data_IF_950885697940
#
_entry.id   IF_950885697940
#
_cell.length_a   1.000
_cell.length_b   1.000
_cell.length_c   1.000
_cell.angle_alpha   90.00
_cell.angle_beta   90.00
_cell.angle_gamma   90.00
#
_symmetry.space_group_name_H-M   'P 1'
#
loop_
_entity.id
_entity.type
_entity.pdbx_description
1 polymer ?
#
# COMPACT_ATOMS: atom_id res chain seq x y z
N UNK A 1 -8.13 -12.73 2.91
CA UNK A 1 -8.32 -12.57 3.81
C UNK A 1 -8.14 -11.38 4.21
N UNK A 2 -9.15 -10.57 4.93
CA UNK A 2 -9.54 -9.30 5.21
C UNK A 2 -9.07 -8.58 6.59
N UNK A 3 -8.43 -7.47 6.89
CA UNK A 3 -7.45 -6.75 7.62
C UNK A 3 -7.92 -5.32 7.66
N UNK A 4 -7.16 -4.90 8.51
CA UNK A 4 -7.08 -3.11 8.88
C UNK A 4 -6.33 -3.01 8.76
N UNK A 5 -6.48 -1.45 7.80
CA UNK A 5 -5.38 -0.73 7.63
C UNK A 5 -5.08 0.78 9.20
N UNK A 6 -4.06 0.56 9.48
CA UNK A 6 -4.04 1.17 11.18
C UNK A 6 -3.60 2.61 10.55
N UNK A 7 -3.42 3.08 9.45
CA UNK A 7 -3.94 4.55 9.45
C UNK A 7 -4.78 5.36 9.55
N UNK A 8 -6.29 4.62 9.56
CA UNK A 8 -7.26 4.88 9.72
C UNK A 8 -7.61 5.10 11.24
N UNK A 9 -7.03 4.24 12.16
CA UNK A 9 -6.66 4.53 13.39
C UNK A 9 -5.63 5.19 14.32
N UNK A 10 -4.73 6.12 13.63
CA UNK A 10 -3.38 6.32 14.15
C UNK A 10 -3.38 6.66 15.33
N UNK A 11 -4.39 7.36 15.54
CA UNK A 11 -4.21 8.03 16.70
C UNK A 11 -4.32 7.43 18.15
N UNK A 12 -4.94 6.13 17.80
CA UNK A 12 -5.13 5.07 19.30
C UNK A 12 -3.73 4.20 18.90
N UNK A 13 -2.67 4.18 17.97
CA UNK A 13 -1.78 3.69 17.91
C UNK A 13 0.02 4.09 18.60
N UNK A 14 -0.38 5.13 19.58
CA UNK A 14 0.60 6.07 19.84
C UNK A 14 1.09 5.65 20.86
N UNK A 15 0.46 4.96 21.43
CA UNK A 15 1.20 4.64 23.11
C UNK A 15 1.12 2.72 23.22
N UNK A 16 1.83 2.24 24.09
CA UNK A 16 1.90 0.78 23.69
C UNK A 16 0.28 -0.12 24.57
N UNK A 17 -0.30 0.84 25.31
CA UNK A 17 -1.11 0.27 26.02
C UNK A 17 -2.52 0.23 25.11
N UNK A 18 -2.58 2.25 24.35
CA UNK A 18 -3.72 2.44 23.42
C UNK A 18 -3.33 1.60 22.01
N UNK A 19 -2.16 0.48 21.54
CA UNK A 19 -1.66 -0.43 20.64
C UNK A 19 -2.48 -1.78 20.62
N UNK A 20 -2.05 -2.14 22.55
CA UNK A 20 -3.03 -3.30 23.01
C UNK A 20 -4.40 -3.13 22.72
N UNK A 21 -5.13 -2.24 23.25
CA UNK A 21 -6.61 -2.17 23.13
C UNK A 21 -7.16 -1.94 21.80
N UNK A 22 -6.41 -1.07 20.63
CA UNK A 22 -6.69 -1.08 19.02
C UNK A 22 -6.70 -2.56 18.68
N UNK A 23 -5.52 -3.09 18.85
CA UNK A 23 -5.22 -4.72 18.40
C UNK A 23 -6.40 -5.66 18.83
N UNK A 24 -7.01 -5.66 20.21
CA UNK A 24 -7.68 -6.41 20.32
C UNK A 24 -9.22 -6.01 20.17
N UNK A 25 -9.64 -4.46 19.71
CA UNK A 25 -11.13 -4.13 19.50
C UNK A 25 -11.25 -4.80 17.73
N UNK A 26 -9.75 -4.75 17.22
CA UNK A 26 -9.25 -5.26 15.56
C UNK A 26 -9.78 -6.85 15.21
N UNK A 27 -9.27 -7.82 16.39
CA UNK A 27 -9.64 -9.01 16.24
C UNK A 27 -11.32 -9.19 16.93
N UNK A 28 -11.88 -8.48 17.64
CA UNK A 28 -12.76 -8.92 18.49
C UNK A 28 -14.32 -8.45 17.30
N UNK A 29 -13.64 -7.50 16.26
CA UNK A 29 -14.68 -6.97 14.92
C UNK A 29 -14.19 -8.09 13.85
N UNK A 30 -13.24 -9.41 14.40
CA UNK A 30 -13.15 -10.43 13.26
C UNK A 30 -12.38 -10.29 12.05
N UNK A 31 -11.46 -8.89 11.86
CA UNK A 31 -10.45 -8.97 11.08
C UNK A 31 -8.80 -9.97 11.63
N UNK A 32 -8.41 -10.24 10.70
CA UNK A 32 -7.52 -11.69 10.82
C UNK A 32 -5.88 -11.28 10.58
N UNK A 33 -5.85 -10.12 9.37
CA UNK A 33 -4.90 -9.36 9.41
C UNK A 33 -4.56 -7.48 9.85
N UNK A 34 -3.51 -6.95 10.07
CA UNK A 34 -3.22 -5.61 9.93
C UNK A 34 -2.05 -5.24 8.86
N UNK A 35 -2.31 -3.90 8.39
CA UNK A 35 -0.99 -3.57 8.09
C UNK A 35 -0.63 -2.40 8.84
N UNK A 36 0.57 -2.41 9.41
CA UNK A 36 1.36 -1.16 10.02
C UNK A 36 1.01 -0.02 9.11
N UNK A 37 0.55 0.90 9.86
CA UNK A 37 1.03 2.37 9.30
C UNK A 37 0.92 3.54 10.35
N UNK A 38 1.38 4.33 9.98
CA UNK A 38 1.45 5.63 11.32
C UNK A 38 1.59 5.16 12.78
N UNK A 39 2.03 3.79 13.46
CA UNK A 39 2.19 3.45 14.40
C UNK A 39 3.30 4.01 15.22
N UNK A 40 3.44 4.18 16.36
CA UNK A 40 4.86 5.04 16.81
C UNK A 40 5.71 4.32 17.05
N UNK A 41 7.14 5.27 16.92
CA UNK A 41 8.44 4.71 16.61
C UNK A 41 8.94 4.33 17.94
N UNK A 42 8.25 4.56 19.16
CA UNK A 42 8.76 3.85 20.41
C UNK A 42 7.98 2.59 20.82
N UNK A 43 7.31 2.22 20.26
CA UNK A 43 6.98 0.60 19.77
C UNK A 43 7.52 -0.30 19.22
N UNK A 44 8.86 -0.83 20.22
CA UNK A 44 9.89 -2.33 19.43
C UNK A 44 8.91 -3.08 18.10
N UNK A 45 9.40 -3.50 17.87
CA UNK A 45 8.81 -4.59 16.25
C UNK A 45 8.62 -5.96 17.47
N UNK A 46 9.40 -6.51 18.21
CA UNK A 46 8.83 -7.77 18.82
C UNK A 46 7.83 -7.31 19.98
N UNK A 47 7.45 -6.12 20.39
CA UNK A 47 6.39 -6.14 21.31
C UNK A 47 5.32 -5.70 20.38
N UNK A 48 5.53 -5.06 19.02
CA UNK A 48 4.27 -5.15 18.02
C UNK A 48 3.87 -6.95 17.57
N UNK A 49 5.01 -7.46 17.26
CA UNK A 49 4.57 -8.58 16.91
C UNK A 49 3.86 -9.54 18.57
N UNK A 50 4.30 -9.14 19.60
CA UNK A 50 4.03 -10.35 20.45
C UNK A 50 2.62 -9.93 20.76
N UNK A 51 1.66 -8.48 20.56
CA UNK A 51 1.05 -8.18 21.02
C UNK A 51 -0.27 -8.25 19.30
N UNK A 52 0.13 -8.49 18.22
CA UNK A 52 -0.56 -9.24 17.38
C UNK A 52 -0.58 -10.30 17.41
N UNK A 53 0.34 -11.39 17.63
CA UNK A 53 0.42 -12.97 18.46
C UNK A 53 -0.64 -13.14 18.94
N UNK A 54 -1.18 -12.56 20.45
CA UNK A 54 -1.93 -12.89 21.40
C UNK A 54 -3.07 -12.50 20.92
N UNK A 55 -3.15 -11.90 20.15
CA UNK A 55 -4.62 -11.55 19.06
C UNK A 55 -4.79 -12.47 17.94
N UNK A 56 -4.08 -13.13 18.08
CA UNK A 56 -4.15 -13.96 16.57
C UNK A 56 -4.14 -13.47 14.93
N UNK A 57 -3.57 -11.69 15.36
CA UNK A 57 -3.70 -10.96 13.99
C UNK A 57 -2.06 -11.19 13.46
N UNK A 58 -2.48 -11.43 11.94
CA UNK A 58 -1.50 -11.68 11.19
C UNK A 58 -0.88 -10.20 10.79
N UNK A 59 0.23 -9.81 10.79
CA UNK A 59 0.76 -8.62 9.93
C UNK A 59 1.31 -8.36 8.88
N UNK A 60 0.60 -7.91 7.73
CA UNK A 60 0.73 -8.23 6.59
C UNK A 60 1.64 -7.12 5.45
N UNK A 61 1.60 -6.07 5.75
CA UNK A 61 2.10 -4.99 5.08
C UNK A 61 2.49 -4.08 6.08
N UNK A 62 3.41 -3.28 5.68
CA UNK A 62 3.71 -1.80 6.49
C UNK A 62 3.93 -0.88 5.55
N UNK A 63 3.63 0.55 6.32
CA UNK A 63 4.22 1.51 5.46
C UNK A 63 5.37 2.43 6.09
N UNK A 64 6.55 2.22 5.37
CA UNK A 64 7.69 2.27 5.85
C UNK A 64 8.41 3.55 5.62
N UNK A 65 9.33 4.26 5.91
CA UNK A 65 9.84 5.52 6.12
C UNK A 65 10.60 5.22 4.60
N UNK A 66 10.35 6.30 3.55
CA UNK A 66 10.94 6.06 2.70
C UNK A 66 12.65 6.56 2.51
N UNK A 67 13.17 6.76 3.43
CA UNK A 67 14.67 7.19 3.77
C UNK A 67 15.13 5.82 4.10
N UNK A 68 14.23 5.25 5.13
CA UNK A 68 15.03 4.06 5.48
C UNK A 68 14.99 2.87 4.60
N UNK A 69 13.91 2.81 3.50
CA UNK A 69 14.29 2.01 2.05
C UNK A 69 15.05 2.15 1.46
N UNK A 70 15.47 3.14 1.14
CA UNK A 70 16.91 3.49 0.54
C UNK A 70 17.91 3.45 1.22
N UNK A 71 18.27 3.79 2.45
CA UNK A 71 19.47 4.08 2.90
C UNK A 71 19.80 2.93 4.10
N UNK A 72 18.63 1.92 4.15
CA UNK A 72 18.87 1.24 5.97
C UNK A 72 17.72 -0.26 5.90
N UNK A 73 17.92 -0.49 4.24
CA UNK A 73 17.20 -1.29 3.75
C UNK A 73 17.57 -3.02 4.25
N UNK A 74 18.78 -3.23 4.74
CA UNK A 74 18.75 -4.07 4.97
C UNK A 74 18.46 -4.65 6.82
N UNK A 75 18.81 -3.31 7.29
CA UNK A 75 18.05 -3.08 9.17
C UNK A 75 16.42 -3.34 9.40
N UNK A 76 15.48 -2.84 7.50
CA UNK A 76 14.28 -2.50 7.72
C UNK A 76 13.60 -4.36 7.71
N UNK A 77 14.56 -4.69 6.19
CA UNK A 77 14.25 -6.33 6.15
C UNK A 77 14.43 -6.89 7.64
N UNK A 78 15.20 -6.36 8.08
CA UNK A 78 15.51 -8.10 9.69
C UNK A 78 14.11 -7.44 10.90
N UNK A 79 13.75 -5.97 10.67
CA UNK A 79 12.95 -5.34 11.35
C UNK A 79 11.32 -6.68 10.16
N UNK A 80 11.07 -6.71 9.37
CA UNK A 80 10.46 -7.58 8.78
C UNK A 80 10.11 -8.86 9.30
N UNK A 81 11.77 -9.69 9.52
CA UNK A 81 11.43 -10.95 9.89
C UNK A 81 11.02 -11.02 11.13
N UNK A 82 11.47 -10.06 12.02
CA UNK A 82 10.92 -10.17 13.72
C UNK A 82 9.18 -9.71 13.56
N UNK A 83 8.86 -8.87 12.66
CA UNK A 83 7.42 -8.49 12.61
C UNK A 83 6.47 -9.85 11.71
N UNK A 84 7.26 -10.92 11.19
CA UNK A 84 6.71 -11.81 10.38
C UNK A 84 6.02 -11.56 9.20
N UNK A 85 6.61 -10.13 8.62
CA UNK A 85 5.80 -9.36 7.72
C UNK A 85 6.47 -9.52 5.77
N UNK A 86 5.93 -10.34 5.32
CA UNK A 86 6.07 -10.39 4.02
C UNK A 86 6.59 -8.77 2.71
N UNK A 87 5.56 -8.24 3.10
CA UNK A 87 5.26 -7.14 2.33
C UNK A 87 6.14 -5.45 2.87
N UNK A 88 7.08 -4.75 2.52
CA UNK A 88 7.85 -3.88 2.56
C UNK A 88 7.53 -2.57 1.75
N UNK A 89 6.08 -1.88 2.20
CA UNK A 89 5.29 -0.63 1.89
C UNK A 89 5.70 0.63 1.55
N UNK A 90 5.72 1.19 0.76
CA UNK A 90 5.81 2.90 0.45
C UNK A 90 4.51 3.19 0.87
N UNK A 91 3.91 4.21 1.54
CA UNK A 91 2.58 4.99 1.61
C UNK A 91 2.40 5.74 0.83
N UNK A 92 3.25 6.65 0.34
CA UNK A 92 3.02 7.35 -0.95
C UNK A 92 4.21 7.36 -1.72
N UNK A 93 4.52 8.30 -2.94
CA UNK A 93 5.55 8.93 -3.50
C UNK A 93 5.72 10.36 -2.84
N UNK A 94 7.48 10.22 -2.64
CA UNK A 94 7.81 10.87 -1.52
C UNK A 94 8.04 12.42 -2.35
N UNK A 95 7.95 13.40 -2.15
CA UNK A 95 7.72 14.74 -2.51
C UNK A 95 8.60 15.18 -3.53
N UNK A 96 9.94 14.82 -3.38
CA UNK A 96 11.13 14.84 -3.92
C UNK A 96 10.99 14.28 -5.27
N UNK A 97 10.18 13.25 -5.82
CA UNK A 97 10.32 12.53 -7.16
C UNK A 97 8.81 12.72 -7.81
N UNK A 98 7.87 14.04 -6.92
CA UNK A 98 6.58 14.34 -7.85
C UNK A 98 7.01 15.78 -8.48
N UNK A 99 8.44 15.67 -9.21
CA UNK A 99 8.64 17.01 -10.32
C UNK A 99 8.66 16.05 -11.76
N UNK A 100 8.74 16.89 -12.60
CA UNK A 100 8.95 16.10 -14.12
C UNK A 100 10.24 15.66 -14.37
N UNK A 101 11.42 16.50 -13.23
CA UNK A 101 12.72 15.99 -13.39
C UNK A 101 13.19 14.94 -12.11
N UNK A 102 12.21 14.63 -11.03
CA UNK A 102 12.84 13.73 -10.48
C UNK A 102 12.20 12.43 -10.71
N UNK A 103 11.04 12.20 -11.33
CA UNK A 103 10.33 11.20 -11.00
C UNK A 103 11.06 10.21 -12.10
N UNK A 104 11.75 10.23 -12.88
CA UNK A 104 12.87 9.11 -13.51
C UNK A 104 13.89 8.68 -12.45
N UNK A 105 14.06 9.51 -11.87
CA UNK A 105 15.16 9.00 -10.57
C UNK A 105 14.65 7.97 -9.74
N UNK A 106 13.26 8.18 -9.24
CA UNK A 106 12.29 7.10 -8.41
C UNK A 106 12.84 5.73 -8.73
N UNK A 107 13.04 5.28 -9.86
CA UNK A 107 13.21 3.70 -10.61
C UNK A 107 14.58 3.78 -10.57
N UNK A 108 15.21 4.60 -10.47
CA UNK A 108 16.60 4.28 -10.59
C UNK A 108 17.49 3.85 -8.78
N UNK A 109 16.53 4.87 -7.69
CA UNK A 109 17.04 4.72 -6.46
C UNK A 109 16.46 3.75 -6.13
N UNK A 110 15.02 3.09 -5.76
CA UNK A 110 14.43 2.53 -5.24
C UNK A 110 14.31 0.90 -5.73
N UNK A 111 15.61 1.01 -7.20
CA UNK A 111 15.73 -0.67 -8.16
C UNK A 111 16.74 -0.93 -6.57
N UNK A 112 17.51 -0.62 -6.61
CA UNK A 112 18.26 -1.83 -5.57
C UNK A 112 17.80 -2.12 -4.35
N UNK A 113 17.27 -1.05 -3.93
CA UNK A 113 16.06 -1.74 -2.34
C UNK A 113 15.21 -2.49 -2.77
N UNK A 114 14.35 -2.72 -3.60
CA UNK A 114 13.62 -3.24 -4.42
C UNK A 114 14.46 -5.00 -4.58
N UNK A 115 15.66 -4.67 -5.59
CA UNK A 115 16.21 -5.87 -5.74
C UNK A 115 16.66 -6.90 -3.87
N UNK A 116 16.95 -6.22 -3.41
CA UNK A 116 17.48 -6.52 -1.71
C UNK A 116 16.42 -7.20 -1.08
N UNK A 117 15.17 -6.54 -1.07
CA UNK A 117 13.64 -6.66 -0.30
C UNK A 117 13.50 -8.44 -0.94
N UNK A 118 13.63 -8.48 -2.53
CA UNK A 118 13.21 -9.30 -3.91
C UNK A 118 14.56 -10.68 -2.94
N UNK A 119 15.63 -10.47 -2.97
CA UNK A 119 16.48 -11.57 -2.25
C UNK A 119 16.47 -12.32 -0.94
N UNK A 120 15.66 -11.00 0.07
CA UNK A 120 15.11 -11.74 1.10
C UNK A 120 13.88 -12.37 1.23
N UNK A 121 13.27 -12.25 0.17
CA UNK A 121 12.32 -13.45 0.01
C UNK A 121 10.77 -12.86 0.81
N UNK A 122 11.11 -10.70 0.52
CA UNK A 122 9.40 -10.02 0.86
C UNK A 122 9.62 -9.47 -0.63
N UNK A 123 8.58 -8.70 -0.58
CA UNK A 123 8.21 -8.00 -1.43
C UNK A 123 7.99 -6.15 -1.57
N UNK A 124 8.96 -5.45 -2.16
CA UNK A 124 8.25 -3.86 -2.14
C UNK A 124 7.10 -3.75 -2.79
N UNK A 125 6.59 -2.93 -2.10
CA UNK A 125 5.20 -2.54 -2.10
C UNK A 125 4.78 -0.76 -2.63
N UNK A 126 4.17 -0.57 -3.56
CA UNK A 126 4.04 0.45 -3.86
C UNK A 126 2.53 0.96 -3.59
N UNK A 127 2.21 1.76 -3.13
CA UNK A 127 0.55 2.58 -2.80
C UNK A 127 0.72 3.43 -3.50
N UNK A 128 -0.59 3.49 -4.25
CA UNK A 128 -1.15 4.50 -5.16
C UNK A 128 -1.82 5.43 -4.67
N UNK A 129 -2.11 6.51 -5.28
CA UNK A 129 -3.01 7.66 -5.33
C UNK A 129 -3.27 7.97 -6.60
N UNK A 130 -3.93 9.14 -6.93
CA UNK A 130 -4.76 9.84 -7.47
C UNK A 130 -3.24 10.59 -8.50
N UNK A 131 -2.39 11.04 -8.03
CA UNK A 131 -0.98 11.84 -8.62
C UNK A 131 -0.54 10.55 -9.89
N UNK A 132 -0.72 9.19 -9.18
CA UNK A 132 0.60 8.10 -10.46
C UNK A 132 -0.21 8.06 -11.62
N UNK A 133 -1.77 8.30 -11.63
CA UNK A 133 -2.57 8.36 -13.10
C UNK A 133 -2.69 10.32 -13.63
N UNK A 134 -1.69 10.92 -13.85
CA UNK A 134 -1.24 12.12 -14.46
C UNK A 134 0.15 11.12 -15.06
N UNK A 135 -0.33 11.48 -16.52
CA UNK A 135 0.53 11.79 -17.56
C UNK A 135 1.24 12.40 -18.04
N UNK A 136 2.54 12.22 -18.47
CA UNK A 136 3.76 12.91 -18.80
C UNK A 136 3.80 12.74 -20.30
N UNK A 137 4.13 13.90 -20.72
CA UNK A 137 4.72 13.92 -22.30
C UNK A 137 6.32 13.17 -22.30
N UNK A 138 6.04 12.29 -23.18
CA UNK A 138 7.44 11.30 -23.35
C UNK A 138 8.76 12.06 -23.50
N UNK A 139 8.80 13.43 -23.28
CA UNK A 139 10.19 13.92 -23.39
C UNK A 139 10.66 13.92 -21.74
N UNK A 140 9.88 13.91 -20.71
CA UNK A 140 10.11 13.91 -19.90
C UNK A 140 10.10 12.66 -18.97
N UNK A 141 10.36 11.46 -19.72
CA UNK A 141 10.12 10.46 -19.11
C UNK A 141 10.95 9.11 -20.32
N UNK A 142 12.46 8.77 -19.91
CA UNK A 142 13.43 7.98 -21.11
C UNK A 142 12.47 7.26 -21.75
N UNK A 143 12.38 6.80 -22.45
CA UNK A 143 11.81 5.41 -23.14
C UNK A 143 10.02 5.16 -22.87
N UNK A 144 9.53 6.30 -22.66
CA UNK A 144 8.06 6.35 -21.99
C UNK A 144 7.32 6.27 -23.86
N UNK A 145 5.65 6.04 -23.77
CA UNK A 145 5.24 5.71 -24.83
C UNK A 145 4.33 7.26 -24.19
N UNK A 146 3.77 8.18 -25.32
CA UNK A 146 2.77 8.83 -25.50
C UNK A 146 1.89 8.72 -24.87
N UNK A 147 1.44 9.81 -23.56
CA UNK A 147 0.28 9.47 -23.05
C UNK A 147 0.48 9.01 -21.70
N UNK A 148 1.69 8.11 -21.54
CA UNK A 148 1.79 7.18 -20.10
C UNK A 148 1.18 7.73 -19.02
N UNK A 149 1.08 7.18 -18.02
CA UNK A 149 0.36 7.25 -16.80
C UNK A 149 1.99 7.20 -15.88
N UNK A 150 2.01 7.85 -14.62
CA UNK A 150 3.13 7.88 -13.87
C UNK A 150 3.12 6.25 -13.49
N UNK A 151 1.74 5.83 -13.17
CA UNK A 151 1.72 4.61 -12.43
C UNK A 151 2.50 3.18 -13.24
N UNK A 152 1.97 3.09 -14.80
CA UNK A 152 2.42 2.53 -15.75
C UNK A 152 4.04 2.89 -15.98
N UNK A 153 4.78 4.10 -15.93
CA UNK A 153 5.80 4.25 -15.79
C UNK A 153 6.76 3.41 -14.89
N UNK A 154 5.77 3.25 -13.91
CA UNK A 154 6.50 2.48 -12.69
C UNK A 154 6.56 1.20 -12.60
N UNK A 155 5.50 0.74 -13.12
CA UNK A 155 5.23 -0.80 -13.41
C UNK A 155 6.18 -1.34 -14.49
N UNK A 156 6.27 -0.39 -15.34
CA UNK A 156 7.85 -0.85 -16.26
C UNK A 156 9.20 -0.81 -15.91
N UNK A 157 9.45 -0.08 -14.78
CA UNK A 157 10.88 0.17 -14.14
C UNK A 157 11.30 -0.75 -13.33
N UNK A 158 10.26 -2.25 -12.78
CA UNK A 158 10.34 -3.12 -11.84
C UNK A 158 9.90 -4.15 -12.09
N UNK A 159 10.59 -5.59 -12.03
CA UNK A 159 10.30 -6.91 -12.56
C UNK A 159 9.10 -6.84 -11.54
N UNK A 160 8.09 -7.80 -11.52
CA UNK A 160 6.87 -8.02 -10.83
C UNK A 160 7.21 -8.79 -9.48
N UNK A 161 8.06 -9.44 -9.23
CA UNK A 161 8.85 -10.13 -7.73
C UNK A 161 9.95 -8.98 -7.16
N UNK A 162 10.13 -7.95 -8.26
CA UNK A 162 10.94 -6.31 -6.93
C UNK A 162 9.95 -5.12 -6.56
N UNK A 163 8.87 -5.53 -7.14
CA UNK A 163 7.43 -4.44 -6.82
C UNK A 163 6.61 -4.96 -7.03
N UNK A 164 5.73 -4.98 -6.14
CA UNK A 164 3.73 -5.16 -6.23
C UNK A 164 3.27 -3.64 -6.17
N UNK A 165 1.90 -3.61 -5.74
CA UNK A 165 1.14 -2.32 -6.05
C UNK A 165 0.33 -2.70 -4.86
N UNK A 166 0.21 -1.74 -3.86
CA UNK A 166 -1.23 -1.82 -3.02
C UNK A 166 -2.06 -0.71 -3.59
N UNK A 167 -2.90 -1.32 -4.27
CA UNK A 167 -4.15 -1.10 -5.19
C UNK A 167 -5.01 -0.10 -4.28
N UNK A 168 -5.36 0.83 -4.01
CA UNK A 168 -6.49 1.97 -3.13
C UNK A 168 -7.86 1.91 -4.53
N UNK A 169 -8.55 1.59 -4.05
CA UNK A 169 -9.66 1.53 -4.67
C UNK A 169 -10.48 3.04 -5.08
N UNK A 170 -10.44 4.07 -4.19
CA UNK A 170 -10.69 5.11 -3.84
C UNK A 170 -9.81 6.17 -4.93
N UNK A 171 -8.71 5.95 -4.44
CA UNK A 171 -7.57 7.06 -5.64
C UNK A 171 -7.98 6.50 -6.72
N UNK A 172 -8.06 5.26 -7.21
CA UNK A 172 -8.19 5.38 -8.69
C UNK A 172 -9.32 5.94 -9.01
N UNK A 173 -10.96 5.78 -8.71
CA UNK A 173 -11.69 6.15 -8.78
C UNK A 173 -11.57 7.75 -8.54
N UNK A 174 -11.09 8.25 -8.02
CA UNK A 174 -10.99 9.71 -7.30
C UNK A 174 -9.61 10.34 -8.77
N UNK A 175 -9.06 9.53 -9.63
CA UNK A 175 -8.66 9.85 -11.01
C UNK A 175 -8.72 9.85 -11.72
N UNK A 176 -10.02 9.10 -11.45
CA UNK A 176 -11.56 9.17 -12.70
C UNK A 176 -10.95 8.14 -13.83
N UNK A 177 -10.58 7.11 -13.05
CA UNK A 177 -10.07 5.72 -13.56
C UNK A 177 -11.18 4.32 -13.03
N UNK A 178 -11.52 3.89 -14.13
CA UNK A 178 -11.97 2.74 -13.86
C UNK A 178 -11.48 1.62 -12.71
N UNK A 179 -11.80 1.51 -11.75
CA UNK A 179 -11.37 0.55 -10.86
C UNK A 179 -10.88 -0.98 -10.96
N UNK A 180 -12.38 -1.57 -11.34
CA UNK A 180 -12.03 -3.01 -12.05
C UNK A 180 -10.90 -3.19 -13.36
N UNK A 181 -10.93 -2.33 -14.30
CA UNK A 181 -10.16 -1.95 -15.15
C UNK A 181 -8.53 -2.05 -14.46
N UNK A 182 -8.06 -1.24 -13.43
CA UNK A 182 -6.74 -1.33 -12.93
C UNK A 182 -6.72 -2.49 -12.29
N UNK A 183 -7.88 -3.17 -11.47
CA UNK A 183 -7.31 -4.43 -10.95
C UNK A 183 -7.11 -5.83 -12.25
N UNK A 184 -7.46 -5.69 -12.87
CA UNK A 184 -7.78 -6.34 -14.23
C UNK A 184 -6.13 -6.31 -14.78
N UNK A 185 -5.87 -4.96 -15.31
CA UNK A 185 -4.60 -4.80 -15.60
C UNK A 185 -3.15 -5.48 -14.68
N UNK A 186 -3.19 -4.87 -12.93
CA UNK A 186 -2.53 -5.44 -12.41
C UNK A 186 -2.20 -6.72 -12.30
N UNK A 187 -3.27 -7.65 -12.24
CA UNK A 187 -3.63 -8.67 -11.49
C UNK A 187 -2.89 -9.59 -11.18
N UNK A 188 -1.76 -9.59 -10.93
CA UNK A 188 -0.42 -10.16 -10.95
C UNK A 188 0.54 -9.33 -10.23
N UNK A 189 -0.26 -8.49 -9.56
CA UNK A 189 0.74 -7.36 -9.21
C UNK A 189 0.63 -6.74 -7.61
N UNK A 190 -0.96 -7.16 -7.34
CA UNK A 190 -1.79 -6.69 -6.74
C UNK A 190 -2.17 -7.19 -4.97
N UNK A 191 -1.04 -7.79 -4.39
CA UNK A 191 -1.48 -9.11 -3.53
C UNK A 191 -1.85 -8.11 -2.13
N UNK A 192 -1.97 -6.87 -2.40
CA UNK A 192 -2.76 -6.65 -0.94
C UNK A 192 -3.43 -5.55 -2.02
N UNK A 193 -4.72 -5.06 -1.17
CA UNK A 193 -5.68 -3.76 -1.58
C UNK A 193 -6.19 -2.81 -0.63
N UNK A 194 -6.35 -1.58 -0.90
CA UNK A 194 -7.00 -1.21 0.01
C UNK A 194 -8.69 -1.14 -0.38
N UNK A 195 -9.28 -1.32 0.67
CA UNK A 195 -10.67 -0.95 0.17
C UNK A 195 -10.75 0.22 0.94
N UNK A 196 -11.50 1.09 0.12
CA UNK A 196 -11.51 2.66 0.46
C UNK A 196 -13.09 2.90 -0.48
N UNK A 197 -14.16 3.45 -0.19
CA UNK A 197 -15.39 4.07 -0.60
C UNK A 197 -15.25 5.57 -1.12
N UNK A 198 -15.94 6.05 -2.15
CA UNK A 198 -15.97 7.40 -2.54
C UNK A 198 -17.53 7.68 -2.68
N UNK A 199 -18.36 8.87 -2.06
CA UNK A 199 -19.71 8.80 -1.71
C UNK A 199 -19.25 10.97 -2.40
N UNK A 200 -20.69 11.48 -2.49
CA UNK A 200 -20.86 12.54 -2.14
C UNK A 200 -20.92 13.29 -1.53
N UNK A 201 -20.23 14.28 -1.00
CA UNK A 201 -21.02 15.21 0.35
C UNK A 201 -20.79 16.53 0.13
N UNK A 202 -21.59 17.39 -0.05
CA UNK A 202 -21.54 18.99 -0.61
C UNK A 202 -21.04 19.01 -1.74
N UNK A 203 -21.49 18.77 -2.65
CA UNK A 203 -20.87 18.55 -4.12
C UNK A 203 -19.66 18.02 -4.44
N UNK A 204 -18.37 17.75 -3.43
CA UNK A 204 -17.21 17.26 -3.54
C UNK A 204 -17.55 15.75 -2.99
N UNK A 205 -16.67 15.03 -3.98
CA UNK A 205 -16.39 13.98 -3.54
C UNK A 205 -15.38 13.79 -2.24
N UNK A 206 -15.65 12.96 -1.45
CA UNK A 206 -15.05 12.09 -0.28
C UNK A 206 -15.16 10.73 0.22
N UNK A 207 -14.27 10.13 1.03
CA UNK A 207 -14.30 8.93 0.97
C UNK A 207 -15.33 8.52 2.23
N UNK A 208 -15.50 6.94 2.04
CA UNK A 208 -16.81 6.61 3.05
C UNK A 208 -16.07 5.47 3.42
N UNK A 209 -16.95 4.66 4.03
CA UNK A 209 -17.15 3.34 4.96
C UNK A 209 -17.12 2.57 3.59
N UNK A 210 -16.78 1.76 3.53
CA UNK A 210 -16.39 0.58 2.54
C UNK A 210 -18.25 0.24 1.67
N UNK A 211 -18.53 0.31 0.81
CA UNK A 211 -19.94 -0.18 1.05
C UNK A 211 -21.16 0.60 1.16
N UNK A 212 -20.72 1.98 1.70
CA UNK A 212 -21.45 2.75 2.05
C UNK A 212 -21.27 3.98 0.96
N UNK A 213 -21.04 3.90 0.09
CA UNK A 213 -20.48 4.69 -1.13
C UNK A 213 -21.50 4.70 -2.35
N UNK A 214 -20.43 5.12 -3.14
CA UNK A 214 -21.07 5.38 -4.85
C UNK A 214 -20.02 3.96 -5.44
N UNK A 215 -19.03 3.57 -5.20
CA UNK A 215 -17.84 2.48 -6.08
C UNK A 215 -19.27 1.10 -5.93
N UNK A 216 -18.43 0.33 -7.28
CA UNK A 216 -19.54 -1.10 -7.20
C UNK A 216 -18.92 -1.87 -6.60
N UNK A 217 -18.54 -1.89 -5.46
CA UNK A 217 -17.80 -3.18 -4.89
C UNK A 217 -18.43 -4.52 -5.10
N UNK A 218 -19.44 -4.93 -5.81
CA UNK A 218 -19.45 -6.60 -6.17
C UNK A 218 -19.13 -6.31 -7.51
N UNK A 219 -18.67 -5.64 -8.25
CA UNK A 219 -17.91 -5.84 -9.37
C UNK A 219 -16.17 -5.99 -8.91
N UNK A 220 -15.89 -4.83 -7.91
CA UNK A 220 -14.60 -4.62 -7.60
C UNK A 220 -14.03 -6.16 -6.92
N UNK A 221 -14.97 -6.69 -5.82
CA UNK A 221 -14.36 -7.74 -5.59
C UNK A 221 -14.43 -9.30 -6.56
N UNK A 222 -15.62 -9.04 -7.53
CA UNK A 222 -15.66 -10.33 -8.63
C UNK A 222 -14.03 -10.11 -9.37
N UNK A 223 -13.77 -8.48 -9.40
CA UNK A 223 -12.29 -8.61 -10.23
C UNK A 223 -11.18 -9.13 -9.41
N UNK A 224 -11.14 -8.76 -8.14
CA UNK A 224 -10.11 -9.12 -7.33
C UNK A 224 -10.35 -10.58 -6.77
N UNK A 225 -11.04 -11.58 -7.43
CA UNK A 225 -11.46 -13.04 -7.20
C UNK A 225 -10.30 -13.74 -8.51
N UNK A 226 -9.99 -12.95 -9.29
CA UNK A 226 -9.47 -13.08 -10.84
C UNK A 226 -8.16 -12.91 -11.03
N UNK A 227 -7.41 -12.13 -9.34
CA UNK A 227 -5.90 -11.66 -9.51
C UNK A 227 -5.33 -12.44 -8.60
N UNK A 228 -4.38 -12.02 -8.18
CA UNK A 228 -3.34 -12.53 -7.51
C UNK A 228 -3.48 -11.77 -5.70
N UNK A 229 -5.03 -11.42 -5.32
CA UNK A 229 -5.26 -10.71 -4.31
C UNK A 229 -5.25 -11.21 -3.20
N UNK A 230 -4.67 -11.39 -1.94
CA UNK A 230 -4.39 -12.43 -0.57
C UNK A 230 -5.08 -11.33 0.06
N UNK A 231 -4.80 -10.38 0.50
CA UNK A 231 -5.19 -8.97 1.42
C UNK A 231 -6.42 -8.12 0.84
N UNK A 232 -7.11 -8.13 1.65
CA UNK A 232 -8.20 -7.04 1.57
C UNK A 232 -8.21 -6.00 2.85
N UNK A 233 -7.80 -4.72 2.75
CA UNK A 233 -7.49 -4.24 3.77
C UNK A 233 -8.09 -3.00 3.93
N UNK A 234 -9.00 -2.92 4.88
CA UNK A 234 -10.06 -1.67 4.81
C UNK A 234 -9.36 -0.53 5.26
N UNK A 235 -9.27 0.58 4.62
CA UNK A 235 -8.89 1.91 5.24
C UNK A 235 -10.05 3.34 5.06
#
# INVERSE_FOLDING_TARGET
QTGAQLYTVRSYTQTIEDFICTIQKIADIGYKAVQLSAVSKQIKPEQIREICDRADISIVLTHSDPERILHDTDALIKEHDILGCSYIGLGCMPDKYRTKEWLSHFISDFKEPAKKIAAAGKLFMYHNHNLEFETFAAENLPNAAPNRRILEYLLEGFAPDEMGVTLDTYWVAAAGADVCDWISQMSDRIPCVHLKDMKVKNWQPVMAPVMEGNLNFSAIFHALEASNCKYLLVE
#
